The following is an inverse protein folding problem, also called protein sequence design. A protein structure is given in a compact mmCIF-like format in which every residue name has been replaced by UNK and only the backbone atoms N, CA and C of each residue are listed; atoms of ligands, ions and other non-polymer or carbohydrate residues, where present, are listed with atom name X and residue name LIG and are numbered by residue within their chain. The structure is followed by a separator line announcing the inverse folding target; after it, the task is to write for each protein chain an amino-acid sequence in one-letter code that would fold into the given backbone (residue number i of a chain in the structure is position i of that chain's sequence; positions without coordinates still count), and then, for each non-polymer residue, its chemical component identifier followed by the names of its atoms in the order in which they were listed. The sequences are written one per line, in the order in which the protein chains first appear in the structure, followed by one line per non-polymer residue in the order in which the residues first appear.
data_IF_285121085505
#
_entry.id   IF_285121085505
#
_cell.length_a   1.000
_cell.length_b   1.000
_cell.length_c   1.000
_cell.angle_alpha   90.00
_cell.angle_beta   90.00
_cell.angle_gamma   90.00
#
_symmetry.space_group_name_H-M   'P 1'
#
loop_
_entity.id
_entity.type
_entity.pdbx_description
1 polymer ?
#
# COMPACT_ATOMS: atom_id res chain seq x y z
N UNK A 1 10.52 -10.35 23.23
CA UNK A 1 9.65 -9.57 22.13
C UNK A 1 9.00 -10.02 21.49
N UNK A 2 7.91 -9.81 21.26
CA UNK A 2 7.61 -10.75 19.99
C UNK A 2 7.59 -9.38 18.87
N UNK A 3 8.18 -9.89 17.86
CA UNK A 3 8.67 -9.31 16.32
C UNK A 3 7.06 -8.32 16.05
N UNK A 4 6.89 -6.88 15.67
CA UNK A 4 5.78 -6.39 14.68
C UNK A 4 5.98 -6.99 13.53
N UNK A 5 4.69 -7.64 12.94
CA UNK A 5 4.98 -7.48 11.58
C UNK A 5 5.08 -6.79 10.64
N UNK A 6 5.95 -6.38 9.84
CA UNK A 6 5.26 -4.77 8.60
C UNK A 6 5.57 -5.21 7.41
N UNK A 7 5.04 -4.08 6.94
CA UNK A 7 4.09 -4.33 5.15
C UNK A 7 5.06 -2.96 4.47
N UNK A 8 6.24 -3.25 4.29
CA UNK A 8 6.73 -1.71 3.47
C UNK A 8 5.84 -1.75 1.81
N UNK A 9 4.77 -0.64 1.75
CA UNK A 9 4.21 -0.43 0.23
C UNK A 9 4.74 0.24 -0.36
N UNK A 10 6.71 0.96 -0.61
CA UNK A 10 7.34 1.06 -1.52
C UNK A 10 7.62 0.48 -2.67
N UNK A 11 7.77 -0.74 -2.52
CA UNK A 11 8.04 -1.57 -3.89
C UNK A 11 6.82 -1.51 -4.64
N UNK A 12 5.63 -1.53 -4.25
CA UNK A 12 4.38 -1.44 -4.61
C UNK A 12 3.74 -0.66 -5.46
N UNK A 13 4.25 0.89 -4.91
CA UNK A 13 3.68 2.00 -5.24
C UNK A 13 4.69 2.37 -6.21
N UNK A 14 6.19 2.23 -6.38
CA UNK A 14 7.24 2.04 -7.27
C UNK A 14 7.01 1.14 -8.61
N UNK A 15 6.43 0.30 -8.73
CA UNK A 15 6.47 -0.51 -9.67
C UNK A 15 4.98 0.10 -10.42
N UNK A 16 3.51 0.59 -8.99
CA UNK A 16 2.80 1.52 -10.17
C UNK A 16 2.45 2.25 -10.68
N UNK A 17 3.32 3.26 -9.86
CA UNK A 17 3.68 4.56 -9.84
C UNK A 17 3.67 4.89 -11.43
N UNK A 18 4.70 4.13 -12.19
CA UNK A 18 5.18 4.27 -13.94
C UNK A 18 3.84 4.06 -14.40
N UNK A 19 3.02 3.76 -14.23
CA UNK A 19 1.50 3.56 -14.93
C UNK A 19 0.35 4.76 -14.53
N UNK A 20 0.11 4.80 -13.39
CA UNK A 20 -0.82 5.78 -12.68
C UNK A 20 -0.13 6.55 -11.51
N UNK A 21 -0.63 7.71 -11.67
CA UNK A 21 -0.53 8.56 -10.50
C UNK A 21 -0.81 8.28 -9.46
N UNK A 22 0.09 7.69 -8.48
CA UNK A 22 -0.63 7.70 -7.42
C UNK A 22 -0.16 8.79 -5.87
N UNK A 23 -0.12 9.94 -6.28
CA UNK A 23 0.17 10.98 -5.58
C UNK A 23 -0.12 12.43 -6.75
N UNK A 24 -1.00 13.11 -5.71
CA UNK A 24 -1.33 14.89 -6.14
C UNK A 24 0.01 15.33 -6.76
N UNK A 25 -0.28 16.06 -8.14
CA UNK A 25 0.93 16.40 -8.23
C UNK A 25 1.84 17.45 -7.33
N UNK A 26 0.99 18.39 -6.53
CA UNK A 26 0.82 19.46 -5.89
C UNK A 26 1.29 19.33 -4.58
N UNK A 27 0.67 18.25 -3.94
CA UNK A 27 -0.12 17.33 -2.51
C UNK A 27 0.36 15.78 -2.08
N UNK A 28 1.26 15.80 -1.21
CA UNK A 28 1.96 14.81 -0.73
C UNK A 28 1.17 13.96 -0.52
N UNK A 29 -0.18 14.04 -0.28
CA UNK A 29 -1.13 12.85 -0.18
C UNK A 29 -1.40 11.94 -1.35
N UNK A 30 -1.83 10.88 -1.04
CA UNK A 30 -2.40 10.08 -2.24
C UNK A 30 -3.50 10.25 -2.88
N UNK A 31 -3.44 9.89 -4.17
CA UNK A 31 -4.47 9.94 -5.20
C UNK A 31 -6.07 8.85 -4.77
N UNK A 32 -6.25 8.87 -5.21
CA UNK A 32 -7.90 7.57 -4.99
C UNK A 32 -6.97 6.02 -5.55
N UNK A 33 -6.57 6.47 -6.57
CA UNK A 33 -5.67 5.01 -6.67
C UNK A 33 -4.58 4.54 -6.22
N UNK A 34 -3.76 5.90 -5.68
CA UNK A 34 -2.82 5.68 -4.25
C UNK A 34 -3.68 4.91 -3.04
N UNK A 35 -4.63 5.56 -2.50
CA UNK A 35 -5.61 4.44 -1.51
C UNK A 35 -6.05 3.33 -2.05
N UNK A 36 -6.38 2.89 -3.14
CA UNK A 36 -6.46 1.98 -3.54
C UNK A 36 -5.70 0.85 -3.11
N UNK A 37 -4.32 1.23 -3.87
CA UNK A 37 -2.99 0.33 -3.79
C UNK A 37 -3.06 -0.11 -2.71
N UNK A 38 -2.71 1.04 -1.69
CA UNK A 38 -2.15 0.69 -0.23
C UNK A 38 -3.33 -0.14 0.29
N UNK A 39 -4.59 0.12 0.29
CA UNK A 39 -5.70 -0.80 0.85
C UNK A 39 -5.88 -2.46 0.16
N UNK A 40 -5.50 -2.60 -0.88
CA UNK A 40 -5.41 -3.76 -1.91
C UNK A 40 -3.83 -4.71 -0.87
N UNK A 41 -3.00 -3.59 -1.12
CA UNK A 41 -1.66 -4.46 -0.29
C UNK A 41 -1.99 -4.68 1.06
N UNK A 42 -2.35 -3.61 1.66
CA UNK A 42 -2.32 -4.04 3.42
C UNK A 42 -3.90 -5.07 3.66
N UNK A 43 -4.41 -5.48 2.91
CA UNK A 43 -5.56 -6.55 2.90
C UNK A 43 -5.03 -7.45 3.06
N UNK A 44 -3.80 -7.86 1.35
CA UNK A 44 -3.12 -9.09 1.26
C UNK A 44 -2.22 -9.63 2.44
N UNK A 45 -1.72 -8.49 2.68
CA UNK A 45 -0.90 -8.91 4.12
C UNK A 45 -1.68 -9.13 5.41
N UNK A 46 -2.82 -8.16 5.40
CA UNK A 46 -3.42 -8.80 7.01
C UNK A 46 -3.94 -10.58 6.72
N UNK A 47 -4.58 -10.67 5.29
CA UNK A 47 -4.98 -12.20 5.21
C UNK A 47 -3.73 -12.93 5.62
N UNK A 48 -2.84 -13.13 5.10
CA UNK A 48 -1.59 -13.59 5.28
C UNK A 48 -0.99 -13.94 6.67
N UNK A 49 -1.33 -13.18 7.62
CA UNK A 49 -1.32 -13.24 8.61
C UNK A 49 -2.29 -13.38 9.53
N UNK A 50 -3.62 -13.63 8.79
CA UNK A 50 -4.48 -14.72 9.51
C UNK A 50 -5.49 -13.34 10.07
N UNK A 51 -4.76 -12.24 10.45
CA UNK A 51 -5.65 -11.09 11.09
C UNK A 51 -7.15 -11.03 10.52
N UNK A 52 -7.83 -11.05 9.16
CA UNK A 52 -8.80 -11.00 8.73
C UNK A 52 -8.88 -11.49 7.39
N UNK A 53 -10.35 -11.89 7.40
CA UNK A 53 -10.81 -13.17 5.91
C UNK A 53 -10.57 -13.07 5.11
#
# INVERSE_FOLDING_TARGET
MEKIPILDLYPYFKERGHKVSLFFKHDVHWTKEGHQLAAEEVLKFLRSKGYVE
#
